data_IF_317500708757
#
_entry.id   IF_317500708757
#
_cell.length_a   1.000
_cell.length_b   1.000
_cell.length_c   1.000
_cell.angle_alpha   90.00
_cell.angle_beta   90.00
_cell.angle_gamma   90.00
#
_symmetry.space_group_name_H-M   'P 1'
#
loop_
_entity.id
_entity.type
_entity.pdbx_description
1 polymer ?
#
# COMPACT_ATOMS: atom_id res chain seq x y z
N UNK A 1 -30.81 -11.23 48.02
CA UNK A 1 -30.70 -11.35 47.49
C UNK A 1 -30.12 -10.89 46.92
N UNK A 2 -29.94 -10.82 46.75
CA UNK A 2 -29.17 -11.06 45.66
C UNK A 2 -28.69 -10.84 45.10
N UNK A 3 -28.09 -10.92 44.88
CA UNK A 3 -27.75 -10.75 43.61
C UNK A 3 -27.45 -10.55 42.73
N UNK A 4 -27.01 -10.73 42.76
CA UNK A 4 -26.83 -10.03 41.54
C UNK A 4 -26.01 -9.61 41.42
N UNK A 5 -25.61 -9.94 40.48
CA UNK A 5 -25.64 -9.89 39.46
C UNK A 5 -24.53 -9.73 38.77
N UNK A 6 -24.55 -9.66 38.31
CA UNK A 6 -23.55 -9.32 37.70
C UNK A 6 -23.54 -9.31 36.56
N UNK A 7 -23.00 -9.33 36.22
CA UNK A 7 -22.96 -9.33 35.35
C UNK A 7 -22.40 -9.59 34.76
N UNK A 8 -22.33 -9.15 34.32
CA UNK A 8 -21.58 -8.78 33.49
C UNK A 8 -21.30 -8.48 32.75
N UNK A 9 -20.69 -7.98 32.38
CA UNK A 9 -19.72 -7.99 31.52
C UNK A 9 -19.42 -8.50 30.59
N UNK A 10 -19.17 -8.53 30.70
CA UNK A 10 -18.23 -8.64 30.02
C UNK A 10 -18.67 -8.86 29.22
N UNK A 11 -18.11 -8.92 28.80
CA UNK A 11 -18.46 -9.09 27.90
C UNK A 11 -17.94 -8.37 26.74
N UNK A 12 -17.68 -8.16 26.23
CA UNK A 12 -17.14 -7.51 26.03
C UNK A 12 -16.34 -7.53 25.09
N UNK A 13 -15.62 -7.54 24.95
CA UNK A 13 -14.94 -7.31 24.69
C UNK A 13 -15.13 -8.23 23.51
N UNK A 14 -14.33 -8.20 23.55
CA UNK A 14 -14.26 -9.22 22.09
C UNK A 14 -14.18 -8.37 21.11
N UNK A 15 -14.48 -7.75 21.04
CA UNK A 15 -14.89 -7.11 19.98
C UNK A 15 -13.91 -7.25 19.05
N UNK A 16 -13.34 -6.65 19.59
CA UNK A 16 -12.14 -5.58 19.24
C UNK A 16 -11.49 -6.32 18.20
N UNK A 17 -11.60 -7.87 18.01
CA UNK A 17 -10.32 -7.89 17.39
C UNK A 17 -10.71 -8.08 16.08
N UNK A 18 -11.97 -8.21 15.79
CA UNK A 18 -11.42 -7.66 14.36
C UNK A 18 -10.80 -7.46 13.32
N UNK A 19 -10.93 -7.00 13.47
CA UNK A 19 -10.72 -6.03 12.42
C UNK A 19 -9.38 -6.18 11.71
N UNK A 20 -8.61 -7.23 12.00
CA UNK A 20 -7.50 -7.45 11.49
C UNK A 20 -7.29 -7.75 10.63
N UNK A 21 -8.06 -7.89 9.42
CA UNK A 21 -7.97 -8.51 8.42
C UNK A 21 -7.40 -8.10 6.93
N UNK A 22 -7.66 -6.53 7.44
CA UNK A 22 -6.98 -6.26 6.31
C UNK A 22 -5.46 -6.17 6.06
N UNK A 23 -4.91 -6.28 4.73
CA UNK A 23 -3.61 -6.11 4.34
C UNK A 23 -2.85 -5.02 4.23
N UNK A 24 -2.12 -4.06 5.46
CA UNK A 24 -1.66 -2.49 5.41
C UNK A 24 -0.12 -2.73 5.09
N UNK A 25 -0.23 -1.63 4.39
CA UNK A 25 1.17 -1.22 4.02
C UNK A 25 2.21 -0.87 5.19
N UNK A 26 2.99 -1.36 5.29
CA UNK A 26 3.79 -1.40 6.29
C UNK A 26 4.69 -0.54 5.80
N UNK A 27 5.39 -0.47 4.83
CA UNK A 27 6.62 0.26 3.47
C UNK A 27 6.57 0.10 2.40
N UNK A 28 7.35 1.47 2.30
CA UNK A 28 7.34 1.44 0.75
C UNK A 28 9.02 1.99 0.34
N UNK A 29 9.33 1.49 -0.45
CA UNK A 29 10.69 1.70 -1.44
C UNK A 29 10.85 1.80 -2.42
N UNK A 30 10.54 3.25 -3.59
CA UNK A 30 10.97 4.86 -2.60
C UNK A 30 9.63 4.64 -1.34
N UNK A 31 10.21 5.95 -0.33
CA UNK A 31 8.98 5.93 0.72
C UNK A 31 7.96 6.76 0.62
N UNK A 32 6.56 6.58 0.63
CA UNK A 32 6.59 7.37 0.93
C UNK A 32 6.60 9.24 1.22
N UNK A 33 6.80 10.49 0.31
CA UNK A 33 7.26 11.26 0.51
C UNK A 33 9.11 11.43 0.23
N UNK A 34 9.02 10.26 0.00
CA UNK A 34 10.47 10.37 -0.30
C UNK A 34 11.32 10.75 -1.61
N UNK A 35 12.63 11.44 -1.88
CA UNK A 35 12.70 11.86 -2.80
C UNK A 35 14.08 10.85 -3.62
N UNK A 36 14.12 10.82 -4.79
CA UNK A 36 15.42 9.77 -5.20
C UNK A 36 16.37 10.42 -6.42
N UNK A 37 16.99 10.21 -6.73
CA UNK A 37 18.17 11.11 -7.59
C UNK A 37 17.46 10.92 -9.20
N UNK A 38 17.62 9.29 -9.45
CA UNK A 38 16.95 8.77 -10.39
C UNK A 38 15.75 7.73 -10.57
N UNK A 39 15.29 7.68 -12.09
CA UNK A 39 13.93 6.75 -12.02
C UNK A 39 14.06 5.21 -11.64
N UNK A 40 13.73 5.10 -10.27
CA UNK A 40 13.63 4.41 -9.89
C UNK A 40 13.23 2.73 -10.72
N UNK A 41 14.05 1.50 -10.81
CA UNK A 41 13.25 0.73 -11.82
C UNK A 41 12.33 0.00 -10.90
N UNK A 42 11.63 0.25 -10.16
CA UNK A 42 10.58 -0.50 -9.70
C UNK A 42 10.20 0.15 -8.19
N UNK A 43 9.08 -0.03 -7.39
CA UNK A 43 9.15 -0.04 -6.29
C UNK A 43 8.50 -1.15 -5.74
N UNK A 44 8.79 -1.45 -4.04
CA UNK A 44 8.67 -2.51 -3.59
C UNK A 44 7.64 -1.89 -2.51
N UNK A 45 6.25 -2.73 -2.21
CA UNK A 45 5.27 -2.15 -1.27
C UNK A 45 5.06 -3.44 -0.60
N UNK A 46 5.45 -3.23 0.97
CA UNK A 46 5.37 -4.40 2.15
C UNK A 46 4.30 -3.99 2.87
N UNK A 47 3.26 -5.14 3.20
CA UNK A 47 2.87 -5.25 3.44
C UNK A 47 2.08 -6.45 4.59
N UNK A 48 1.41 -6.11 5.59
CA UNK A 48 1.18 -6.51 6.93
C UNK A 48 0.97 -8.01 6.30
N UNK A 49 0.68 -8.34 5.28
CA UNK A 49 0.21 -10.03 5.08
C UNK A 49 -0.15 -10.23 4.08
N UNK A 50 -0.19 -11.38 2.81
CA UNK A 50 0.35 -11.46 1.68
C UNK A 50 -1.13 -10.51 1.17
N UNK A 51 -0.99 -9.85 -0.21
CA UNK A 51 -2.00 -9.42 -0.78
C UNK A 51 -1.65 -9.72 -2.25
N UNK A 52 -2.74 -9.25 -2.88
CA UNK A 52 -3.14 -9.54 -4.30
C UNK A 52 -3.05 -8.20 -5.07
N UNK A 53 -1.94 -7.46 -5.91
CA UNK A 53 -1.59 -6.31 -6.54
C UNK A 53 -2.69 -6.49 -7.59
N UNK A 54 -4.19 -5.98 -7.85
CA UNK A 54 -4.70 -6.32 -8.59
C UNK A 54 -4.60 -4.94 -9.95
N UNK A 55 -4.37 -3.74 -9.32
CA UNK A 55 -4.35 -2.68 -10.15
C UNK A 55 -3.04 -1.63 -9.57
N UNK A 56 -2.72 -0.86 -10.41
CA UNK A 56 -1.28 -0.19 -10.24
C UNK A 56 -1.25 0.91 -11.39
N UNK A 57 -1.35 2.09 -10.74
CA UNK A 57 -0.98 3.56 -11.70
C UNK A 57 0.17 4.39 -11.16
N UNK A 58 0.46 4.95 -11.85
CA UNK A 58 1.82 5.78 -12.12
C UNK A 58 0.97 7.37 -12.48
N UNK A 59 1.34 8.59 -11.76
CA UNK A 59 0.59 9.54 -12.52
C UNK A 59 1.63 10.74 -11.93
N UNK A 60 2.09 11.33 -13.02
CA UNK A 60 3.53 12.55 -12.86
C UNK A 60 2.49 13.86 -12.30
N UNK A 61 2.77 14.77 -11.51
CA UNK A 61 2.00 15.54 -11.07
C UNK A 61 0.20 15.75 -11.15
N UNK A 62 -0.05 16.22 -11.71
CA UNK A 62 -1.88 16.19 -12.17
C UNK A 62 -2.03 16.04 -13.71
N UNK A 63 -1.00 15.11 -14.46
CA UNK A 63 -0.77 14.46 -15.65
C UNK A 63 -1.82 13.85 -15.64
N UNK A 64 -1.97 12.46 -16.06
CA UNK A 64 -2.99 11.74 -16.53
C UNK A 64 -2.18 10.52 -15.90
N UNK A 65 -3.09 9.66 -15.36
CA UNK A 65 -2.50 8.23 -15.13
C UNK A 65 -2.37 7.02 -15.91
N UNK A 66 -1.04 6.64 -15.83
CA UNK A 66 -0.93 5.46 -16.64
C UNK A 66 -0.85 4.53 -16.26
N UNK A 67 -1.80 3.31 -16.13
CA UNK A 67 -1.50 2.28 -15.94
C UNK A 67 -0.51 1.40 -16.00
N UNK A 68 0.20 0.74 -15.32
CA UNK A 68 1.78 -0.08 -14.76
C UNK A 68 0.92 -1.40 -14.93
N UNK A 69 1.65 -2.30 -16.12
CA UNK A 69 1.70 -3.58 -16.08
C UNK A 69 2.56 -4.09 -15.79
N UNK A 70 2.49 -5.48 -15.94
CA UNK A 70 3.19 -6.22 -15.63
C UNK A 70 3.54 -6.90 -14.06
N UNK A 71 2.17 -6.80 -13.38
CA UNK A 71 1.83 -6.65 -11.80
C UNK A 71 1.67 -8.21 -11.43
N UNK A 72 2.14 -8.64 -10.11
CA UNK A 72 2.85 -10.30 -10.05
C UNK A 72 1.24 -11.03 -10.28
N UNK A 73 1.41 -11.93 -10.68
CA UNK A 73 0.03 -12.85 -10.39
C UNK A 73 -0.85 -13.40 -8.88
N UNK A 74 0.62 -13.91 -8.30
CA UNK A 74 0.53 -14.36 -6.90
C UNK A 74 0.69 -13.19 -5.77
N UNK A 75 -0.63 -13.71 -4.50
CA UNK A 75 -0.24 -12.76 -3.40
C UNK A 75 0.83 -13.05 -2.99
N UNK A 76 1.68 -11.61 -2.13
CA UNK A 76 2.57 -12.11 -1.30
C UNK A 76 2.49 -10.70 -0.76
N UNK A 77 3.45 -10.63 0.35
CA UNK A 77 3.53 -9.40 1.50
C UNK A 77 4.37 -8.33 0.95
N UNK A 78 5.37 -8.78 0.09
CA UNK A 78 6.46 -8.41 -0.45
C UNK A 78 5.92 -8.29 -1.91
N UNK A 79 5.71 -6.80 -2.74
CA UNK A 79 4.89 -6.81 -3.99
C UNK A 79 6.28 -5.90 -4.83
N UNK A 80 7.07 -5.83 -5.72
CA UNK A 80 7.56 -5.28 -6.70
C UNK A 80 7.06 -5.41 -7.85
N UNK A 81 6.98 -3.76 -7.77
CA UNK A 81 5.85 -3.07 -8.99
C UNK A 81 6.77 -2.40 -10.01
N UNK A 82 6.71 -3.15 -10.95
CA UNK A 82 8.12 -2.21 -12.20
C UNK A 82 7.18 -1.09 -12.72
N UNK A 83 8.35 -0.13 -12.53
CA UNK A 83 7.74 1.20 -13.16
C UNK A 83 8.70 1.70 -14.52
N UNK A 84 7.77 2.21 -15.60
CA UNK A 84 8.67 2.98 -16.74
C UNK A 84 9.58 3.65 -16.43
N UNK A 85 10.41 4.50 -17.18
CA UNK A 85 11.30 5.24 -16.42
C UNK A 85 10.33 6.55 -16.69
N UNK A 86 11.00 7.32 -15.70
CA UNK A 86 10.18 8.52 -14.75
C UNK A 86 11.39 9.58 -15.44
N UNK A 87 11.05 10.84 -15.62
CA UNK A 87 11.73 12.12 -15.72
C UNK A 87 11.15 12.57 -14.08
N UNK A 88 12.34 13.87 -14.23
CA UNK A 88 12.46 14.47 -12.95
C UNK A 88 10.88 14.85 -12.76
N UNK A 89 10.36 14.73 -11.28
CA UNK A 89 9.09 15.43 -11.35
C UNK A 89 8.70 14.57 -10.10
N UNK A 90 7.39 15.35 -9.38
CA UNK A 90 6.68 14.44 -8.44
C UNK A 90 5.66 13.80 -8.74
N UNK A 91 5.67 11.95 -8.24
CA UNK A 91 4.73 11.33 -8.58
C UNK A 91 3.78 10.37 -7.75
N UNK A 92 2.80 10.25 -8.19
CA UNK A 92 1.48 8.98 -7.46
C UNK A 92 1.58 8.20 -7.99
N UNK A 93 1.89 7.40 -6.81
CA UNK A 93 1.68 5.38 -7.30
C UNK A 93 -0.01 4.98 -6.81
N UNK A 94 -0.21 4.74 -7.55
CA UNK A 94 -1.70 4.64 -6.62
C UNK A 94 -2.26 3.17 -7.06
N UNK A 95 -2.47 2.23 -6.11
CA UNK A 95 -3.12 0.82 -6.42
C UNK A 95 -4.35 0.55 -5.63
N UNK A 96 -4.44 -0.88 -6.19
CA UNK A 96 -5.63 -1.17 -5.27
C UNK A 96 -4.79 -3.03 -4.52
N UNK A 97 -5.07 -3.37 -3.82
CA UNK A 97 -4.57 -4.93 -3.48
C UNK A 97 -6.04 -5.41 -2.52
N UNK A 98 -6.09 -6.68 -2.79
CA UNK A 98 -7.33 -7.65 -2.26
C UNK A 98 -6.08 -8.52 -1.24
N UNK A 99 -6.76 -8.74 -0.16
CA UNK A 99 -6.53 -9.65 0.56
C UNK A 99 -7.03 -10.89 0.88
N UNK A 100 -6.78 -11.74 2.52
CA UNK A 100 -7.87 -12.68 2.32
C UNK A 100 -8.73 -12.75 2.47
N UNK A 101 -9.76 -11.49 3.13
CA UNK A 101 -10.99 -11.44 2.75
C UNK A 101 -11.35 -10.81 1.64
N UNK A 102 -10.98 -10.67 1.28
CA UNK A 102 -11.10 -10.31 -0.51
C UNK A 102 -12.21 -8.67 -0.51
N UNK A 103 -11.51 -8.06 0.40
CA UNK A 103 -12.19 -6.54 0.31
C UNK A 103 -10.69 -5.82 -0.19
N UNK A 104 -11.41 -5.00 -1.82
CA UNK A 104 -10.22 -4.21 -1.72
C UNK A 104 -9.72 -2.97 -1.11
N UNK A 105 -8.90 -2.34 -0.85
CA UNK A 105 -7.99 -1.87 -0.23
C UNK A 105 -7.19 -1.03 -0.96
N UNK A 106 -7.80 0.52 -1.30
CA UNK A 106 -6.50 0.89 -2.12
C UNK A 106 -5.58 2.27 -1.40
N UNK A 107 -4.77 2.22 -1.91
CA UNK A 107 -3.56 2.98 -1.41
C UNK A 107 -2.57 3.73 -2.09
N UNK A 108 -1.84 4.69 -1.44
CA UNK A 108 -0.67 5.92 -2.60
C UNK A 108 0.13 6.02 -1.94
N UNK A 109 1.02 6.26 -3.02
CA UNK A 109 2.22 6.54 -2.22
C UNK A 109 2.64 7.77 -2.87
N UNK A 110 3.18 8.99 -2.12
CA UNK A 110 4.21 9.95 -3.48
C UNK A 110 5.53 10.23 -2.94
N UNK A 111 6.36 10.12 -4.16
CA UNK A 111 7.81 10.35 -4.04
C UNK A 111 7.75 11.01 -5.42
N UNK A 112 9.36 11.88 -5.35
CA UNK A 112 10.21 12.33 -6.02
C UNK A 112 11.58 12.06 -7.00
N UNK A 113 11.48 12.69 -8.43
CA UNK A 113 12.58 12.18 -8.96
C UNK A 113 12.95 13.37 -9.01
N UNK A 114 14.42 13.48 -8.28
CA UNK A 114 14.72 14.90 -8.46
C UNK A 114 16.04 15.44 -10.01
N UNK A 115 16.10 14.02 -10.43
CA UNK A 115 16.95 14.30 -11.69
C UNK A 115 18.89 15.02 -11.07
N UNK A 116 18.93 15.03 -10.03
CA UNK A 116 19.74 15.65 -9.38
C UNK A 116 20.94 14.78 -10.09
N UNK A 117 22.10 15.61 -10.42
CA UNK A 117 23.12 15.15 -10.95
C UNK A 117 23.77 14.93 -9.56
N UNK A 118 24.58 14.41 -9.26
CA UNK A 118 25.42 14.80 -8.38
C UNK A 118 26.10 15.13 -8.68
N UNK A 119 26.65 15.61 -8.71
CA UNK A 119 27.84 17.07 -8.93
C UNK A 119 28.31 17.04 -8.44
#
# INVERSE_FOLDING_TARGET
MRYTKVFGGLVLSLAATVALAHAHLKKAVPADGGVVETSPANVVLSFSEPAHLTACWIQKGDGPKQKIDGLPAAPAADITVPLPKLDPGTYVLSWKVVGDDTHIVPGQIHFTVSGAPAH
#
